data_IF_053631991789
#
_entry.id   IF_053631991789
#
_cell.length_a   1.000
_cell.length_b   1.000
_cell.length_c   1.000
_cell.angle_alpha   90.00
_cell.angle_beta   90.00
_cell.angle_gamma   90.00
#
_symmetry.space_group_name_H-M   'P 1'
#
loop_
_entity.id
_entity.type
_entity.pdbx_description
1 polymer ?
#
# COMPACT_ATOMS: atom_id res chain seq x y z
N UNK A 1 8.95 28.26 42.74
CA UNK A 1 9.42 27.78 41.36
C UNK A 1 8.10 27.52 40.24
N UNK A 2 7.46 28.15 38.99
CA UNK A 2 6.54 28.43 38.49
C UNK A 2 6.94 27.16 37.14
N UNK A 3 5.84 26.57 37.30
CA UNK A 3 5.80 25.17 36.05
C UNK A 3 5.91 26.44 34.96
N UNK A 4 6.80 25.68 33.90
CA UNK A 4 6.85 26.62 32.36
C UNK A 4 5.55 25.90 31.87
N UNK A 5 4.38 26.93 31.40
CA UNK A 5 3.18 26.10 30.89
C UNK A 5 3.60 26.79 28.84
N UNK A 6 4.54 25.73 28.61
CA UNK A 6 4.83 25.80 27.13
C UNK A 6 3.34 25.71 26.85
N UNK A 7 2.67 27.18 26.35
CA UNK A 7 1.91 26.95 25.75
C UNK A 7 2.11 26.43 24.29
N UNK A 8 2.04 25.20 23.56
CA UNK A 8 1.85 24.33 22.22
C UNK A 8 0.53 25.38 21.76
N UNK A 9 0.87 26.18 21.23
CA UNK A 9 -0.02 26.69 20.27
C UNK A 9 -0.07 25.93 19.44
N UNK A 10 -1.09 25.01 19.51
CA UNK A 10 -1.72 24.08 18.42
C UNK A 10 -2.09 25.15 16.69
N UNK A 11 -1.29 25.31 16.35
CA UNK A 11 -1.80 25.55 14.84
C UNK A 11 -2.54 24.94 14.19
N UNK A 12 -3.40 24.84 14.12
CA UNK A 12 -4.70 24.05 12.87
C UNK A 12 -4.78 24.02 11.88
N UNK A 13 -2.71 24.05 11.39
CA UNK A 13 -2.40 23.96 9.98
C UNK A 13 -1.96 23.11 9.76
N UNK A 14 -1.37 21.98 10.66
CA UNK A 14 -0.91 21.05 10.54
C UNK A 14 -1.27 19.94 9.88
N UNK A 15 -1.27 19.82 8.14
CA UNK A 15 -1.87 18.76 8.02
C UNK A 15 -2.11 17.31 8.57
N UNK A 16 -3.39 16.61 8.65
CA UNK A 16 -2.90 15.19 9.59
C UNK A 16 -2.12 14.30 9.17
N UNK A 17 -2.36 14.82 7.54
CA UNK A 17 -0.71 14.03 6.72
C UNK A 17 0.39 14.17 7.68
N UNK A 18 0.49 14.65 7.55
CA UNK A 18 2.35 14.87 8.37
C UNK A 18 2.75 14.19 9.67
N UNK A 19 0.96 14.02 10.63
CA UNK A 19 1.75 13.26 12.10
C UNK A 19 1.32 11.71 11.77
N UNK A 20 0.99 11.33 10.58
CA UNK A 20 0.52 9.85 10.10
C UNK A 20 2.05 9.24 9.47
N UNK A 21 2.52 10.32 9.06
CA UNK A 21 3.89 9.68 7.89
C UNK A 21 4.95 9.60 9.14
N UNK A 22 5.11 9.97 9.96
CA UNK A 22 5.93 9.83 11.05
C UNK A 22 5.56 8.56 12.08
N UNK A 23 4.47 8.56 12.41
CA UNK A 23 3.81 7.05 13.05
C UNK A 23 3.95 5.91 12.21
N UNK A 24 3.95 5.93 11.41
CA UNK A 24 3.94 4.57 10.00
C UNK A 24 4.89 4.67 9.51
N UNK A 25 5.77 5.29 9.72
CA UNK A 25 7.02 5.15 9.21
C UNK A 25 8.14 4.20 10.11
N UNK A 26 7.70 5.07 11.51
CA UNK A 26 8.72 4.36 12.10
C UNK A 26 8.73 2.87 12.76
N UNK A 27 7.63 2.26 12.38
CA UNK A 27 7.30 1.01 13.15
C UNK A 27 7.62 -0.31 12.54
N UNK A 28 8.09 -0.74 11.33
CA UNK A 28 9.00 -1.52 10.57
C UNK A 28 9.89 -1.09 9.56
N UNK A 29 11.00 -1.23 9.73
CA UNK A 29 11.92 -1.95 8.29
C UNK A 29 11.47 -2.11 7.44
N UNK A 30 11.39 -0.94 6.68
CA UNK A 30 10.90 -0.43 5.36
C UNK A 30 11.15 0.41 4.94
N UNK A 31 11.94 1.55 3.92
CA UNK A 31 11.92 2.81 3.91
C UNK A 31 10.77 3.33 2.19
N UNK A 32 9.70 2.95 2.88
CA UNK A 32 8.06 3.27 2.07
C UNK A 32 8.36 4.81 2.27
N UNK A 33 8.10 5.13 0.70
CA UNK A 33 7.59 6.56 0.54
C UNK A 33 6.07 6.55 -0.47
N UNK A 34 5.18 7.70 0.36
CA UNK A 34 3.98 7.47 -0.37
C UNK A 34 3.83 8.80 -1.11
N UNK A 35 3.48 8.75 -2.68
CA UNK A 35 2.45 9.60 -3.22
C UNK A 35 1.91 10.94 -2.51
N UNK A 36 1.31 11.87 -3.00
CA UNK A 36 -0.08 12.56 -2.16
C UNK A 36 -1.17 11.93 -2.80
N UNK A 37 -1.17 11.61 -3.88
CA UNK A 37 -2.55 10.83 -4.18
C UNK A 37 -2.67 9.49 -3.41
N UNK A 38 -1.78 9.23 -2.65
CA UNK A 38 -1.80 7.47 -2.05
C UNK A 38 -2.17 8.02 -0.45
N UNK A 39 -1.41 8.58 -0.36
CA UNK A 39 -1.38 9.03 1.43
C UNK A 39 -2.65 9.94 1.77
N UNK A 40 -3.58 10.84 0.64
CA UNK A 40 -5.13 10.65 0.68
C UNK A 40 -5.79 10.13 1.02
N UNK A 41 -5.61 8.66 0.55
CA UNK A 41 -6.80 7.46 0.41
C UNK A 41 -7.01 6.40 1.96
N UNK A 42 -8.45 7.22 2.32
CA UNK A 42 -8.68 5.98 3.59
C UNK A 42 -8.74 4.96 3.17
N UNK A 43 -9.12 4.06 1.95
CA UNK A 43 -9.00 2.92 1.63
C UNK A 43 -7.66 2.59 2.31
N UNK A 44 -6.89 2.79 1.48
CA UNK A 44 -5.42 2.66 1.37
C UNK A 44 -5.12 2.29 2.51
N UNK A 45 -4.98 3.55 3.68
CA UNK A 45 -4.57 3.95 4.89
C UNK A 45 -5.00 2.07 5.77
N UNK A 46 -6.40 1.85 5.75
CA UNK A 46 -6.93 0.61 6.20
C UNK A 46 -6.39 -0.86 5.68
N UNK A 47 -6.21 -0.80 4.08
CA UNK A 47 -5.59 -2.00 3.87
C UNK A 47 -4.16 -1.86 4.38
N UNK A 48 -3.28 -0.79 3.76
CA UNK A 48 -2.25 -0.77 4.25
C UNK A 48 -1.44 -1.15 5.85
N UNK A 49 -2.10 -0.62 6.69
CA UNK A 49 -2.24 -1.36 8.43
C UNK A 49 -2.42 -1.83 8.29
N UNK A 50 -3.24 -3.32 7.43
CA UNK A 50 -3.47 -4.38 7.08
C UNK A 50 -2.53 -5.26 6.67
N UNK A 51 -1.80 -4.93 6.22
CA UNK A 51 -0.45 -5.22 5.34
C UNK A 51 0.54 -5.07 6.09
N UNK A 52 0.36 -4.45 6.90
CA UNK A 52 2.31 -4.15 7.40
C UNK A 52 2.08 -4.98 8.47
N UNK A 53 0.79 -5.23 9.66
CA UNK A 53 0.57 -6.01 10.59
C UNK A 53 1.19 -7.12 10.67
N UNK A 54 0.38 -7.68 9.10
CA UNK A 54 0.58 -9.06 8.51
C UNK A 54 1.81 -9.28 8.39
N UNK A 55 2.69 -8.83 7.81
CA UNK A 55 4.02 -8.67 6.78
C UNK A 55 5.18 -8.49 7.50
N UNK A 56 5.14 -9.20 8.87
CA UNK A 56 6.33 -9.35 9.89
C UNK A 56 7.63 -9.69 9.20
N UNK A 57 7.16 -10.31 8.17
CA UNK A 57 8.42 -11.25 6.89
C UNK A 57 8.78 -10.87 6.03
N UNK A 58 8.15 -9.61 5.47
CA UNK A 58 8.48 -9.19 4.03
C UNK A 58 9.71 -8.10 4.58
N UNK A 59 11.29 -8.38 4.48
CA UNK A 59 12.07 -7.30 4.86
C UNK A 59 12.50 -6.92 3.22
N UNK A 60 11.84 -5.62 3.02
CA UNK A 60 12.12 -5.06 2.11
C UNK A 60 13.60 -4.34 1.94
N UNK A 61 14.81 -4.57 1.14
CA UNK A 61 16.11 -4.37 0.88
C UNK A 61 16.34 -2.97 0.58
N UNK A 62 15.30 -2.26 -0.29
CA UNK A 62 15.68 -1.58 -1.01
C UNK A 62 14.48 -0.44 -0.68
N UNK A 63 14.42 1.14 -0.50
CA UNK A 63 13.41 2.02 -0.59
C UNK A 63 12.34 1.64 -1.28
N UNK A 64 11.22 1.75 -1.41
CA UNK A 64 10.05 1.53 -2.37
C UNK A 64 9.31 2.85 -2.27
N UNK A 65 8.57 3.01 -3.33
CA UNK A 65 7.98 4.37 -3.56
C UNK A 65 6.97 3.56 -4.04
N UNK A 66 5.24 3.68 -3.30
CA UNK A 66 4.21 3.92 -3.34
C UNK A 66 3.61 4.98 -4.27
N UNK A 67 3.34 4.96 -5.76
CA UNK A 67 2.54 6.22 -6.52
C UNK A 67 1.34 5.78 -6.46
N UNK A 68 0.73 4.77 -6.96
CA UNK A 68 -0.77 4.34 -7.15
C UNK A 68 -0.74 3.52 -6.19
N UNK A 69 -2.13 3.67 -5.45
CA UNK A 69 -3.10 2.62 -4.94
C UNK A 69 -4.44 2.19 -5.91
N UNK A 70 -4.84 0.82 -5.92
CA UNK A 70 -5.58 0.05 -7.02
C UNK A 70 -6.29 -0.92 -6.09
N UNK A 71 -7.76 -0.22 -5.50
CA UNK A 71 -8.38 -1.12 -4.63
C UNK A 71 -8.89 -2.18 -6.22
N UNK A 72 -9.06 -3.76 -5.98
CA UNK A 72 -9.43 -4.53 -6.81
C UNK A 72 -9.81 -5.26 -5.79
N UNK A 73 -10.32 -5.13 -4.39
CA UNK A 73 -11.73 -6.02 -3.51
C UNK A 73 -12.78 -6.10 -4.27
N UNK A 74 -13.60 -6.85 -3.86
CA UNK A 74 -14.61 -7.82 -5.00
C UNK A 74 -14.71 -7.55 -6.21
N UNK A 75 -13.62 -7.42 -7.14
CA UNK A 75 -13.65 -7.49 -8.67
C UNK A 75 -12.88 -8.84 -9.11
N UNK A 76 -13.64 -9.85 -9.99
CA UNK A 76 -13.09 -10.81 -10.37
C UNK A 76 -12.16 -10.53 -11.71
N UNK A 77 -11.34 -11.20 -11.67
CA UNK A 77 -10.48 -11.30 -12.96
C UNK A 77 -11.47 -11.81 -14.52
N UNK A 78 -10.58 -9.90 -15.23
CA UNK A 78 -9.80 -9.80 -15.20
C UNK A 78 -9.46 -8.43 -14.83
N UNK A 79 -10.54 -8.00 -13.90
CA UNK A 79 -11.07 -6.57 -13.85
C UNK A 79 -9.42 -5.80 -12.81
N UNK A 80 -9.44 -6.79 -11.92
CA UNK A 80 -7.99 -6.09 -10.97
C UNK A 80 -6.42 -6.25 -11.71
N UNK A 81 -6.47 -6.79 -12.87
CA UNK A 81 -5.23 -6.42 -13.94
C UNK A 81 -5.61 -5.63 -14.63
N UNK A 82 -6.92 -5.08 -14.95
CA UNK A 82 -6.83 -3.99 -16.37
C UNK A 82 -6.85 -2.84 -15.31
N UNK A 83 -6.68 -2.55 -14.27
CA UNK A 83 -6.59 -1.62 -13.34
C UNK A 83 -5.35 -1.42 -12.96
N UNK A 84 -4.72 -2.35 -12.83
CA UNK A 84 -2.87 -2.33 -12.36
C UNK A 84 -2.33 -2.07 -13.53
N UNK A 85 -2.88 -2.38 -14.86
CA UNK A 85 -1.53 -2.09 -16.30
C UNK A 85 -2.38 -0.08 -16.64
N UNK A 86 -3.39 0.18 -15.82
CA UNK A 86 -4.08 1.55 -16.45
C UNK A 86 -2.99 2.35 -15.11
N UNK A 87 -2.83 1.47 -13.86
CA UNK A 87 -1.98 2.27 -12.70
C UNK A 87 -0.40 2.74 -13.41
N UNK A 88 -0.32 1.36 -13.99
CA UNK A 88 1.80 1.60 -14.09
C UNK A 88 1.64 2.19 -15.01
N UNK A 89 1.05 2.85 -16.05
CA UNK A 89 0.79 3.59 -17.18
C UNK A 89 1.39 5.43 -17.31
N UNK A 90 0.55 4.90 -15.54
CA UNK A 90 0.66 6.92 -15.09
C UNK A 90 2.19 6.52 -13.94
N UNK A 91 2.80 5.23 -14.14
CA UNK A 91 3.81 5.08 -12.74
C UNK A 91 5.09 5.45 -13.03
N UNK A 92 6.07 5.89 -12.58
CA UNK A 92 7.44 5.92 -13.03
C UNK A 92 7.99 4.74 -13.02
N UNK A 93 9.34 4.62 -13.67
CA UNK A 93 9.95 3.96 -13.65
C UNK A 93 10.72 4.07 -12.06
N UNK A 94 10.90 2.31 -11.34
CA UNK A 94 11.33 2.79 -10.07
C UNK A 94 10.23 2.54 -8.99
N UNK A 95 9.17 3.00 -9.68
CA UNK A 95 8.08 3.32 -8.37
C UNK A 95 7.02 1.92 -8.58
N UNK A 96 6.26 1.91 -7.43
CA UNK A 96 5.46 0.55 -7.05
C UNK A 96 4.00 1.32 -7.53
N UNK A 97 3.02 0.41 -7.79
CA UNK A 97 1.38 0.14 -7.49
C UNK A 97 1.47 -1.11 -6.54
N UNK A 98 0.74 -0.33 -5.16
CA UNK A 98 -0.21 -1.19 -4.60
C UNK A 98 -1.51 -1.53 -4.98
N UNK A 99 -1.53 -3.02 -4.66
CA UNK A 99 -2.97 -3.26 -5.22
C UNK A 99 -3.78 -4.15 -3.98
N UNK A 100 -4.68 -4.54 -3.45
CA UNK A 100 -5.62 -5.02 -2.77
C UNK A 100 -6.71 -5.77 -3.79
N UNK A 101 -6.69 -7.26 -3.85
CA UNK A 101 -8.04 -7.86 -4.22
C UNK A 101 -7.68 -8.93 -3.43
N UNK A 102 -9.40 -9.81 -3.86
CA UNK A 102 -9.98 -11.06 -2.63
C UNK A 102 -9.83 -12.38 -3.77
N UNK A 103 -9.65 -12.18 -5.01
CA UNK A 103 -9.85 -13.22 -5.89
C UNK A 103 -8.96 -13.89 -6.15
N UNK A 104 -8.23 -14.66 -5.80
CA UNK A 104 -7.00 -15.69 -6.07
C UNK A 104 -6.50 -15.45 -7.75
N UNK A 105 -7.40 -15.77 -8.19
CA UNK A 105 -6.95 -16.09 -9.97
C UNK A 105 -6.33 -14.80 -10.12
N UNK A 106 -6.57 -13.30 -9.63
CA UNK A 106 -6.38 -12.12 -9.89
C UNK A 106 -5.17 -12.51 -9.35
N UNK A 107 -4.37 -12.73 -8.40
CA UNK A 107 -3.38 -12.89 -7.65
C UNK A 107 -2.54 -13.14 -8.42
N UNK A 108 -2.40 -14.58 -9.09
CA UNK A 108 -2.12 -15.87 -10.31
C UNK A 108 -1.84 -14.95 -11.47
N UNK A 109 -2.83 -14.33 -12.15
CA UNK A 109 -2.62 -13.45 -13.49
C UNK A 109 -1.79 -12.19 -13.59
N UNK A 110 -1.71 -11.67 -11.90
CA UNK A 110 -0.82 -10.68 -12.24
C UNK A 110 0.47 -10.87 -12.10
N UNK A 111 0.84 -11.66 -11.21
CA UNK A 111 2.39 -12.49 -11.09
C UNK A 111 2.66 -13.17 -12.24
N UNK A 112 1.70 -13.51 -12.96
CA UNK A 112 2.17 -13.81 -14.71
C UNK A 112 2.41 -12.75 -15.57
N UNK A 113 2.11 -11.47 -15.64
CA UNK A 113 1.87 -10.55 -16.23
C UNK A 113 3.13 -9.71 -15.68
N UNK A 114 3.65 -9.70 -14.21
CA UNK A 114 4.92 -9.03 -13.95
C UNK A 114 5.87 -10.32 -14.64
N UNK A 115 5.94 -11.31 -14.14
CA UNK A 115 6.96 -12.34 -14.64
C UNK A 115 7.34 -11.93 -16.32
N UNK A 116 6.42 -11.27 -17.22
CA UNK A 116 6.36 -11.41 -18.77
C UNK A 116 7.16 -10.58 -19.14
N UNK A 117 6.76 -9.19 -18.04
CA UNK A 117 7.60 -7.63 -18.41
C UNK A 117 8.47 -7.35 -17.43
N UNK A 118 9.07 -8.64 -16.60
CA UNK A 118 10.60 -8.28 -15.84
C UNK A 118 10.29 -7.36 -14.91
N UNK A 119 8.69 -7.10 -14.44
CA UNK A 119 8.90 -6.18 -13.20
C UNK A 119 8.36 -7.31 -12.17
N UNK A 120 9.38 -6.20 -10.86
CA UNK A 120 8.94 -6.99 -9.49
C UNK A 120 7.60 -7.13 -8.67
N UNK A 121 7.72 -8.44 -8.36
CA UNK A 121 5.71 -8.34 -7.62
C UNK A 121 6.10 -9.52 -6.46
N UNK A 122 5.54 -8.91 -5.55
CA UNK A 122 5.33 -9.40 -4.24
C UNK A 122 4.02 -9.33 -3.58
N UNK A 123 3.62 -10.41 -3.34
CA UNK A 123 2.06 -10.65 -2.79
C UNK A 123 1.98 -11.63 -1.46
N UNK A 124 1.11 -11.36 -0.83
CA UNK A 124 0.99 -12.05 0.62
C UNK A 124 -0.55 -11.67 0.77
N UNK A 125 -1.49 -13.16 1.25
CA UNK A 125 -2.57 -13.02 1.71
C UNK A 125 -2.99 -12.83 2.82
N UNK A 126 -3.91 -11.79 3.38
CA UNK A 126 -4.61 -11.78 4.69
C UNK A 126 -5.87 -11.96 4.93
N UNK A 127 -6.06 -13.23 5.68
CA UNK A 127 -7.53 -12.90 6.31
C UNK A 127 -7.74 -12.14 6.96
N UNK A 128 -8.79 -11.75 6.48
CA UNK A 128 -9.93 -10.25 7.30
C UNK A 128 -10.94 -10.76 8.22
N UNK A 129 -11.04 -10.84 8.98
CA UNK A 129 -12.01 -11.30 10.09
C UNK A 129 -13.26 -10.32 10.23
N UNK A 130 -12.76 -8.97 9.65
CA UNK A 130 -14.40 -7.68 9.42
C UNK A 130 -14.68 -8.15 8.62
N UNK A 131 -14.49 -8.96 7.40
CA UNK A 131 -15.41 -9.24 6.16
C UNK A 131 -16.64 -10.76 6.78
N UNK A 132 -17.36 -10.25 6.61
CA UNK A 132 -18.28 -11.85 6.77
C UNK A 132 -19.39 -12.02 5.20
N UNK A 133 -18.86 -12.88 5.11
CA UNK A 133 -18.01 -13.92 5.32
C UNK A 133 -16.57 -13.86 5.48
N UNK A 134 -15.53 -14.50 6.10
CA UNK A 134 -14.26 -13.94 6.41
C UNK A 134 -13.69 -14.26 4.88
N UNK A 135 -13.10 -12.88 4.14
CA UNK A 135 -12.76 -13.04 2.94
C UNK A 135 -11.16 -12.91 2.91
N UNK A 136 -10.55 -13.54 2.48
CA UNK A 136 -8.95 -13.89 2.00
C UNK A 136 -8.46 -12.44 0.88
N UNK A 137 -7.65 -11.62 1.31
CA UNK A 137 -7.32 -10.34 0.73
C UNK A 137 -5.99 -10.53 0.58
N UNK A 138 -5.89 -10.30 -0.68
CA UNK A 138 -4.62 -10.62 -1.67
C UNK A 138 -3.65 -9.09 -1.25
N UNK A 139 -2.84 -8.63 -0.42
CA UNK A 139 -1.79 -7.47 -0.68
C UNK A 139 -0.81 -7.85 -1.59
N UNK A 140 -0.57 -6.96 -3.08
CA UNK A 140 -0.22 -7.35 -3.81
C UNK A 140 1.34 -5.94 -4.39
N UNK A 141 2.27 -5.95 -4.02
CA UNK A 141 2.95 -5.06 -4.58
C UNK A 141 3.88 -5.08 -6.02
N UNK A 142 3.85 -4.44 -6.65
CA UNK A 142 4.38 -4.60 -7.97
C UNK A 142 5.21 -3.11 -8.25
N UNK A 143 6.53 -3.16 -9.03
CA UNK A 143 7.25 -2.21 -8.68
C UNK A 143 7.64 -2.27 -10.50
N UNK A 144 7.35 -1.23 -11.26
CA UNK A 144 8.25 -0.78 -12.34
C UNK A 144 9.62 -0.84 -12.95
N UNK A 145 9.96 -2.04 -13.43
CA UNK A 145 11.20 -2.53 -14.21
C UNK A 145 11.58 -1.66 -14.86
N UNK A 146 12.21 -1.08 -15.74
CA UNK A 146 12.31 -0.27 -17.10
C UNK A 146 10.75 0.03 -17.71
#
# INVERSE_FOLDING_TARGET
MKPLFVKTTFSPIIPFCLFMDDLLMTHKSGNFTFSPCVSNNLEFSNDWENFVQSSLAISWSKPVTIAQYVNGKSLACPMPLLKLKMALKNTAIGDSVYLTATDANSCHDIGAFCRHLGYDFSSIAVENAMLEPTATVFHILVQKSL
#
